data_IF_963722065871
#
_entry.id   IF_963722065871
#
_cell.length_a   1.000
_cell.length_b   1.000
_cell.length_c   1.000
_cell.angle_alpha   90.00
_cell.angle_beta   90.00
_cell.angle_gamma   90.00
#
_symmetry.space_group_name_H-M   'P 1'
#
loop_
_entity.id
_entity.type
_entity.pdbx_description
1 polymer ?
#
# COMPACT_ATOMS: atom_id res chain seq x y z
N UNK A 1 -1.43 -0.81 18.84
CA UNK A 1 -1.59 -1.06 17.13
C UNK A 1 -0.28 -2.42 16.94
N UNK A 2 -0.55 -2.88 16.01
CA UNK A 2 0.14 -4.45 15.50
C UNK A 2 0.32 -3.57 13.82
N UNK A 3 1.24 -4.27 13.30
CA UNK A 3 1.68 -4.34 11.81
C UNK A 3 0.57 -5.54 11.64
N UNK A 4 0.16 -5.43 10.38
CA UNK A 4 -1.22 -6.25 10.01
C UNK A 4 0.05 -7.11 9.13
N UNK A 5 -0.47 -8.76 9.69
CA UNK A 5 0.44 -9.69 8.46
C UNK A 5 -0.43 -9.88 7.24
N UNK A 6 0.26 -10.19 6.42
CA UNK A 6 -0.04 -10.92 4.89
C UNK A 6 -0.21 -9.36 4.00
N UNK A 7 -0.69 -9.69 2.46
CA UNK A 7 -0.67 -8.48 1.82
C UNK A 7 -2.12 -8.05 1.70
N UNK A 8 -2.17 -6.67 1.57
CA UNK A 8 -3.85 -5.48 1.52
C UNK A 8 -4.86 -6.05 0.80
N UNK A 9 -5.48 -5.94 0.62
CA UNK A 9 -7.23 -6.06 0.62
C UNK A 9 -6.89 -5.15 -0.58
N UNK A 10 -7.92 -5.64 -1.53
CA UNK A 10 -7.97 -4.63 -2.79
C UNK A 10 -8.76 -3.39 -2.66
N UNK A 11 -9.76 -3.54 -1.89
CA UNK A 11 -10.23 -2.21 -1.34
C UNK A 11 -9.43 -1.50 -0.48
N UNK A 12 -8.33 -1.66 0.51
CA UNK A 12 -7.42 -0.75 0.88
C UNK A 12 -6.53 -0.48 0.08
N UNK A 13 -5.95 -1.10 -1.07
CA UNK A 13 -5.61 -0.34 -1.77
C UNK A 13 -6.57 0.99 -2.26
N UNK A 14 -7.48 0.32 -2.97
CA UNK A 14 -8.41 1.47 -3.19
C UNK A 14 -8.55 3.32 -2.58
N UNK A 15 -8.66 2.91 -1.48
CA UNK A 15 -8.91 3.41 0.24
C UNK A 15 -7.74 4.13 0.15
N UNK A 16 -6.33 3.80 0.02
CA UNK A 16 -5.04 4.25 -0.13
C UNK A 16 -5.02 5.19 -1.61
N UNK A 17 -5.43 4.35 -2.03
CA UNK A 17 -5.21 5.32 -3.39
C UNK A 17 -5.87 6.41 -3.68
N UNK A 18 -6.60 6.52 -3.25
CA UNK A 18 -7.76 7.94 -3.21
C UNK A 18 -7.15 8.63 -2.22
N UNK A 19 -6.46 8.19 -0.74
CA UNK A 19 -5.94 9.32 0.10
C UNK A 19 -4.84 9.62 -0.47
N UNK A 20 -3.93 9.20 -1.54
CA UNK A 20 -2.61 9.08 -1.54
C UNK A 20 -2.46 10.53 -2.50
N UNK A 21 -3.80 10.43 -3.24
CA UNK A 21 -3.37 11.78 -4.29
C UNK A 21 -1.98 11.56 -5.05
N UNK A 22 -1.50 12.52 -5.72
CA UNK A 22 -0.43 13.01 -6.47
C UNK A 22 0.66 12.15 -6.18
N UNK A 23 1.07 11.69 -4.98
CA UNK A 23 2.29 11.34 -4.51
C UNK A 23 2.44 10.14 -4.95
N UNK A 24 1.06 9.28 -5.60
CA UNK A 24 1.30 7.69 -6.38
C UNK A 24 2.37 7.49 -6.97
N UNK A 25 3.11 8.35 -7.81
CA UNK A 25 4.02 8.08 -8.47
C UNK A 25 5.28 7.84 -7.13
N UNK A 26 5.70 8.54 -6.55
CA UNK A 26 6.59 8.18 -5.73
C UNK A 26 6.42 7.27 -4.60
N UNK A 27 5.20 6.72 -4.24
CA UNK A 27 4.57 5.32 -3.48
C UNK A 27 5.53 4.44 -4.93
N UNK A 28 5.13 4.31 -6.10
CA UNK A 28 5.12 3.75 -6.93
C UNK A 28 6.72 3.31 -7.04
N UNK A 29 7.61 4.49 -7.12
CA UNK A 29 9.14 4.37 -6.78
C UNK A 29 9.62 3.42 -5.64
N UNK A 30 9.20 4.10 -4.79
CA UNK A 30 9.79 3.97 -3.24
C UNK A 30 9.12 1.89 -3.74
N UNK A 31 7.90 1.73 -3.83
CA UNK A 31 7.99 0.16 -3.73
C UNK A 31 8.32 -0.96 -4.95
N UNK A 32 9.36 0.25 -5.54
CA UNK A 32 10.22 -0.80 -6.75
C UNK A 32 9.88 -0.94 -7.82
N UNK A 33 8.53 -0.55 -8.21
CA UNK A 33 7.88 -0.57 -9.73
C UNK A 33 8.97 0.39 -10.70
N UNK A 34 8.98 -0.48 -11.57
CA UNK A 34 9.66 0.06 -12.77
C UNK A 34 9.20 1.77 -13.42
N UNK A 35 10.02 2.96 -13.79
CA UNK A 35 9.34 3.86 -14.11
C UNK A 35 8.28 3.45 -15.44
N UNK A 36 8.85 2.91 -16.64
CA UNK A 36 8.20 2.53 -17.47
C UNK A 36 6.79 1.93 -17.56
N UNK A 37 7.02 1.16 -16.40
CA UNK A 37 5.14 0.99 -16.15
C UNK A 37 4.27 2.18 -15.49
N UNK A 38 5.12 2.71 -14.49
CA UNK A 38 4.80 3.79 -14.03
C UNK A 38 3.86 5.13 -15.36
N UNK A 39 4.85 5.28 -15.91
CA UNK A 39 4.54 5.84 -17.38
C UNK A 39 3.27 5.77 -18.53
N UNK A 40 3.48 4.37 -18.45
CA UNK A 40 2.41 3.41 -18.84
C UNK A 40 0.94 3.76 -18.36
N UNK A 41 0.97 3.39 -16.89
CA UNK A 41 -0.24 3.61 -16.07
C UNK A 41 -0.65 5.32 -16.03
N UNK A 42 0.12 6.81 -16.21
CA UNK A 42 -0.05 7.72 -16.32
C UNK A 42 -0.62 7.82 -17.62
N UNK A 43 -0.30 7.48 -18.89
CA UNK A 43 -1.25 7.58 -20.00
C UNK A 43 -2.01 7.56 -20.00
N UNK A 44 -2.28 5.82 -19.65
CA UNK A 44 -3.88 5.24 -19.58
C UNK A 44 -4.99 5.71 -18.88
N UNK A 45 -4.69 6.55 -17.84
CA UNK A 45 -5.34 6.64 -16.65
C UNK A 45 -5.66 8.37 -16.92
N UNK A 46 -6.90 8.50 -17.11
CA UNK A 46 -6.67 10.51 -16.41
C UNK A 46 -7.23 10.92 -14.98
N UNK A 47 -7.63 9.55 -14.58
CA UNK A 47 -7.87 9.79 -12.50
C UNK A 47 -6.55 9.62 -12.11
N UNK A 48 -6.67 10.31 -11.18
CA UNK A 48 -4.59 9.88 -10.43
C UNK A 48 -5.25 8.64 -9.37
N UNK A 49 -6.84 9.05 -8.40
CA UNK A 49 -7.01 7.45 -8.00
C UNK A 49 -6.69 6.06 -8.92
N UNK A 50 -7.43 6.12 -10.00
CA UNK A 50 -7.85 4.99 -10.95
C UNK A 50 -5.92 4.41 -11.00
N UNK A 51 -5.05 5.79 -11.38
CA UNK A 51 -3.59 5.42 -11.54
C UNK A 51 -3.00 4.76 -10.64
N UNK A 52 -2.82 5.89 -9.39
CA UNK A 52 -2.62 5.22 -7.94
C UNK A 52 -3.14 3.61 -7.49
N UNK A 53 -4.38 3.49 -7.95
CA UNK A 53 -4.99 1.96 -7.47
C UNK A 53 -4.63 0.99 -8.43
N UNK A 54 -4.03 1.06 -9.48
CA UNK A 54 -3.49 0.05 -11.18
C UNK A 54 -2.13 0.12 -10.47
N UNK A 55 -1.48 1.07 -9.92
CA UNK A 55 0.00 0.64 -9.60
C UNK A 55 0.00 -0.19 -8.32
N UNK A 56 -0.90 0.23 -7.30
CA UNK A 56 -0.97 -0.98 -5.98
C UNK A 56 -1.14 -2.36 -6.37
N UNK A 57 -1.90 -2.29 -7.34
CA UNK A 57 -2.29 -3.81 -7.67
C UNK A 57 -1.02 -4.41 -8.68
N UNK A 58 -0.53 -3.53 -9.36
CA UNK A 58 0.44 -4.34 -10.36
C UNK A 58 2.01 -4.26 -9.17
N UNK A 59 2.08 -3.65 -8.34
CA UNK A 59 3.35 -3.90 -7.10
C UNK A 59 2.62 -4.89 -6.52
N UNK A 60 1.20 -5.35 -5.81
CA UNK A 60 0.40 -6.84 -5.52
C UNK A 60 1.14 -7.75 -6.60
N UNK A 61 0.83 -7.60 -7.38
CA UNK A 61 0.48 -8.95 -8.63
C UNK A 61 2.44 -9.28 -8.80
N UNK A 62 3.31 -7.96 -9.45
CA UNK A 62 4.71 -8.52 -8.90
C UNK A 62 5.31 -8.78 -8.12
N UNK A 63 5.12 -8.80 -7.18
CA UNK A 63 5.09 -9.12 -5.47
C UNK A 63 4.46 -10.60 -4.99
N UNK A 64 3.50 -10.88 -5.52
CA UNK A 64 2.77 -11.78 -5.17
C UNK A 64 2.43 -11.67 -3.19
N UNK A 65 3.60 -12.61 -3.11
CA UNK A 65 3.22 -13.09 -1.62
C UNK A 65 4.11 -12.19 -0.88
N UNK A 66 4.86 -10.99 -1.51
CA UNK A 66 5.92 -10.20 -0.73
C UNK A 66 5.06 -8.67 -0.74
N UNK A 67 4.54 -9.03 -1.57
CA UNK A 67 3.71 -7.87 -1.35
C UNK A 67 2.97 -7.16 0.25
N UNK A 68 3.52 -7.51 1.16
CA UNK A 68 3.50 -7.27 2.73
C UNK A 68 2.97 -6.00 3.14
N UNK A 69 1.79 -5.69 4.37
CA UNK A 69 2.03 -4.11 4.77
C UNK A 69 3.47 -4.07 5.40
N UNK A 70 4.98 -4.29 5.54
CA UNK A 70 5.79 -3.87 5.76
C UNK A 70 6.19 -3.61 4.53
N UNK A 71 6.10 -4.35 3.27
CA UNK A 71 6.37 -3.16 2.21
C UNK A 71 5.65 -2.14 2.10
N UNK A 72 4.57 -2.00 2.15
CA UNK A 72 3.79 -1.04 1.80
C UNK A 72 4.07 0.20 3.14
N UNK A 73 4.27 -0.02 4.18
CA UNK A 73 4.64 0.64 5.44
C UNK A 73 6.38 1.31 4.67
N UNK A 74 7.29 0.37 4.57
CA UNK A 74 8.93 1.45 4.32
C UNK A 74 8.36 1.90 2.77
N UNK A 75 7.33 1.86 1.64
CA UNK A 75 6.86 2.73 0.36
C UNK A 75 6.41 4.08 0.97
N UNK A 76 5.47 3.74 2.26
CA UNK A 76 4.59 5.07 2.01
C UNK A 76 5.23 6.07 3.03
N UNK A 77 6.67 5.53 4.30
CA UNK A 77 7.26 6.19 4.94
C UNK A 77 8.34 6.91 4.15
N UNK A 78 9.02 5.93 2.86
CA UNK A 78 9.66 6.56 2.33
C UNK A 78 10.12 8.29 2.03
N UNK A 79 11.11 8.82 2.38
CA UNK A 79 11.03 10.25 2.41
C UNK A 79 11.10 11.16 1.22
N UNK A 80 10.29 10.66 -0.30
CA UNK A 80 9.82 10.99 -1.02
C UNK A 80 8.21 10.77 -1.05
N UNK A 81 7.42 10.29 0.06
CA UNK A 81 6.07 9.69 0.19
C UNK A 81 6.07 10.46 0.85
N UNK A 82 6.53 10.39 2.37
CA UNK A 82 6.30 10.99 3.47
C UNK A 82 4.68 10.72 3.95
N UNK A 83 4.33 9.90 3.98
CA UNK A 83 2.62 9.39 4.22
C UNK A 83 2.37 8.52 5.35
N UNK A 84 3.39 8.53 6.47
CA UNK A 84 3.08 7.86 7.46
C UNK A 84 2.01 7.80 7.97
N UNK A 85 1.08 9.07 8.51
CA UNK A 85 -0.40 8.89 8.22
C UNK A 85 -1.42 7.65 7.71
N UNK A 86 -0.54 7.24 6.60
CA UNK A 86 -1.75 6.55 5.73
C UNK A 86 -1.22 4.81 6.60
N UNK A 87 0.51 4.97 6.50
CA UNK A 87 0.57 3.59 7.08
C UNK A 87 0.21 3.27 8.37
N UNK A 88 -0.42 4.57 9.19
CA UNK A 88 -0.72 4.12 10.31
C UNK A 88 -2.32 3.44 10.19
N UNK A 89 -2.78 4.30 9.32
CA UNK A 89 -4.46 4.05 9.33
C UNK A 89 -4.30 2.72 8.33
N UNK A 90 -3.78 2.38 7.11
CA UNK A 90 -3.68 0.89 6.46
C UNK A 90 -3.35 -0.10 6.93
N UNK A 91 -2.06 -0.17 7.57
CA UNK A 91 -1.06 -1.34 8.11
C UNK A 91 -1.18 -1.58 9.20
N UNK A 92 -1.63 -0.57 10.31
CA UNK A 92 -1.34 -0.89 11.80
C UNK A 92 -2.98 -1.13 12.42
N UNK A 93 -3.18 -2.42 12.65
CA UNK A 93 -4.45 -2.26 13.10
C UNK A 93 -4.31 -2.84 14.68
N UNK A 94 -5.84 -2.97 15.49
CA UNK A 94 -5.85 -3.22 16.68
C UNK A 94 -5.11 -4.36 16.19
N UNK A 95 -4.51 -5.06 17.30
CA UNK A 95 -4.40 -6.19 17.76
C UNK A 95 -5.13 -7.17 18.30
N UNK A 96 -5.33 -8.34 17.34
CA UNK A 96 -6.53 -9.52 17.89
C UNK A 96 -6.02 -9.69 18.87
N UNK A 97 -6.84 -10.22 20.25
CA UNK A 97 -6.66 -10.76 21.07
C UNK A 97 -6.19 -11.77 20.77
N UNK A 98 -5.52 -12.58 21.25
CA UNK A 98 -5.11 -13.77 21.25
C UNK A 98 -6.02 -15.09 22.32
N UNK A 99 -6.60 -15.40 21.91
CA UNK A 99 -7.96 -16.24 22.47
C UNK A 99 -6.86 -17.68 23.13
N UNK A 100 -5.99 -17.58 23.98
CA UNK A 100 -5.65 -18.24 24.75
C UNK A 100 -5.19 -18.10 26.15
N UNK A 101 -6.18 -17.07 26.33
CA UNK A 101 -6.00 -17.14 28.03
C UNK A 101 -7.35 -17.62 28.94
N UNK A 102 -8.46 -18.49 28.40
CA UNK A 102 -9.41 -18.64 28.97
C UNK A 102 -9.59 -20.15 28.93
N UNK A 103 -8.41 -20.72 29.85
CA UNK A 103 -8.67 -21.90 30.43
C UNK A 103 -8.55 -22.02 31.45
N UNK A 104 -9.02 -21.51 32.70
CA UNK A 104 -9.10 -21.97 34.10
C UNK A 104 -10.70 -22.10 34.40
#
# INVERSE_FOLDING_TARGET
>A
MALRVGVPRDEELLSLSSEIGAKWKNLARALGIPEAQIEVVEEESRKVVEKSYQLLLLWKQANGTRATYEALVAGLCHTVVLRRDLAERYCYGPVAPQENDLME
#
